data_IF_975255082040
#
_entry.id   IF_975255082040
#
_cell.length_a   1.000
_cell.length_b   1.000
_cell.length_c   1.000
_cell.angle_alpha   90.00
_cell.angle_beta   90.00
_cell.angle_gamma   90.00
#
_symmetry.space_group_name_H-M   'P 1'
#
loop_
_entity.id
_entity.type
_entity.pdbx_description
1 polymer ?
#
# COMPACT_ATOMS: atom_id res chain seq x y z
N UNK A 1 45.62 -19.58 -2.83
CA UNK A 1 44.59 -20.44 -2.49
C UNK A 1 43.77 -19.08 -2.18
N UNK A 2 42.20 -19.40 -2.21
CA UNK A 2 41.33 -18.12 -2.14
C UNK A 2 40.88 -18.85 -0.55
N UNK A 3 40.84 -17.84 0.51
CA UNK A 3 40.19 -17.65 1.62
C UNK A 3 38.71 -17.32 1.50
N UNK A 4 37.82 -18.42 2.03
CA UNK A 4 36.43 -18.43 1.81
C UNK A 4 35.40 -17.34 1.81
N UNK A 5 34.88 -16.28 1.33
CA UNK A 5 34.01 -15.11 1.48
C UNK A 5 33.35 -15.57 2.25
N UNK A 6 33.52 -15.13 3.98
CA UNK A 6 32.40 -15.33 4.83
C UNK A 6 31.12 -14.42 4.44
N UNK A 7 30.17 -15.61 3.97
CA UNK A 7 29.17 -15.19 3.68
C UNK A 7 27.93 -14.54 4.19
N UNK A 8 27.73 -13.24 4.60
CA UNK A 8 26.76 -12.27 5.27
C UNK A 8 25.75 -13.55 5.94
N UNK A 9 25.96 -13.63 7.72
CA UNK A 9 25.35 -14.12 8.11
C UNK A 9 23.58 -13.66 8.12
N UNK A 10 23.10 -15.31 8.18
CA UNK A 10 21.37 -15.36 7.77
C UNK A 10 20.95 -14.40 9.05
N UNK A 11 20.61 -13.21 8.40
CA UNK A 11 19.27 -12.84 9.08
C UNK A 11 18.10 -13.67 8.34
N UNK A 12 17.63 -14.48 9.57
CA UNK A 12 16.40 -15.49 8.90
C UNK A 12 15.41 -14.64 9.53
N UNK A 13 14.59 -13.80 8.44
CA UNK A 13 13.40 -13.27 8.76
C UNK A 13 12.63 -14.35 9.08
N UNK A 14 12.15 -14.50 10.70
CA UNK A 14 11.28 -15.83 11.29
C UNK A 14 9.55 -15.20 10.89
N UNK A 15 9.79 -13.98 9.94
CA UNK A 15 7.79 -13.66 9.79
C UNK A 15 7.61 -14.13 8.92
N UNK A 16 6.07 -13.60 8.46
CA UNK A 16 5.65 -14.18 7.02
C UNK A 16 5.93 -13.45 5.65
N UNK A 17 6.11 -14.19 5.00
CA UNK A 17 6.70 -13.38 3.75
C UNK A 17 5.47 -12.45 3.20
N UNK A 18 3.84 -12.42 3.20
CA UNK A 18 3.46 -11.73 3.32
C UNK A 18 3.09 -10.15 4.17
N UNK A 19 3.56 -10.78 5.08
CA UNK A 19 4.08 -9.19 6.08
C UNK A 19 5.40 -8.29 5.54
N UNK A 20 6.09 -8.83 5.04
CA UNK A 20 7.19 -8.76 4.75
C UNK A 20 6.87 -8.09 2.90
N UNK A 21 6.28 -8.73 2.54
CA UNK A 21 5.79 -7.80 1.25
C UNK A 21 4.74 -7.03 1.27
N UNK A 22 3.60 -6.73 2.26
CA UNK A 22 3.13 -5.44 2.58
C UNK A 22 4.37 -4.39 3.38
N UNK A 23 4.99 -4.74 3.90
CA UNK A 23 6.11 -3.89 4.44
C UNK A 23 6.85 -2.95 3.47
N UNK A 24 7.08 -3.34 2.28
CA UNK A 24 8.03 -3.34 1.12
C UNK A 24 6.97 -2.27 0.31
N UNK A 25 5.75 -2.56 0.07
CA UNK A 25 4.61 -2.15 -0.96
C UNK A 25 4.05 -1.01 -0.64
N UNK A 26 4.56 -0.54 1.20
CA UNK A 26 3.70 0.50 2.05
C UNK A 26 4.72 1.36 2.30
N UNK A 27 6.28 0.87 2.19
CA UNK A 27 6.91 2.10 2.51
C UNK A 27 7.55 2.72 0.86
N UNK A 28 7.90 1.77 0.01
CA UNK A 28 7.89 2.30 -1.42
C UNK A 28 6.48 3.39 -1.63
N UNK A 29 5.36 2.95 -1.42
CA UNK A 29 4.27 3.89 -1.64
C UNK A 29 4.02 5.03 -0.73
N UNK A 30 5.11 5.41 0.83
CA UNK A 30 5.19 6.53 1.21
C UNK A 30 6.32 7.30 0.86
N UNK A 31 7.01 6.65 0.18
CA UNK A 31 8.46 7.33 -0.52
C UNK A 31 7.98 7.84 -1.53
N UNK A 32 6.85 6.89 -2.57
CA UNK A 32 6.80 8.12 -3.98
C UNK A 32 5.54 9.20 -3.31
N UNK A 33 4.74 8.74 -2.76
CA UNK A 33 3.38 9.75 -1.63
C UNK A 33 4.37 11.02 -1.84
N UNK A 34 5.37 10.99 -0.99
CA UNK A 34 6.23 12.01 -0.62
C UNK A 34 7.05 13.20 -1.60
N UNK A 35 7.55 12.20 -2.49
CA UNK A 35 7.90 12.43 -4.20
C UNK A 35 6.57 13.31 -4.58
N UNK A 36 5.70 12.80 -4.17
CA UNK A 36 4.49 13.89 -5.45
C UNK A 36 4.01 14.85 -4.07
N UNK A 37 4.87 14.98 -3.46
CA UNK A 37 4.42 16.17 -2.54
C UNK A 37 3.37 16.14 -1.38
N UNK A 38 3.14 15.21 -1.05
CA UNK A 38 1.99 14.73 0.04
C UNK A 38 2.46 14.44 1.24
N UNK A 39 1.75 14.92 2.72
CA UNK A 39 2.39 15.14 3.75
C UNK A 39 2.86 13.90 4.68
N UNK A 40 3.95 13.28 4.13
CA UNK A 40 4.68 12.21 4.73
C UNK A 40 5.54 12.21 5.77
N UNK A 41 5.56 11.68 6.87
CA UNK A 41 6.36 11.79 8.31
C UNK A 41 7.54 10.89 7.83
N UNK A 42 8.71 11.19 8.09
CA UNK A 42 9.99 10.35 7.57
C UNK A 42 10.24 8.97 8.84
N UNK A 43 9.54 9.18 9.83
CA UNK A 43 9.40 8.22 10.75
C UNK A 43 8.48 6.92 10.16
N UNK A 44 7.29 7.58 9.52
CA UNK A 44 6.69 6.52 8.90
C UNK A 44 7.03 5.43 7.67
N UNK A 45 8.05 6.12 7.00
CA UNK A 45 9.74 5.86 6.30
C UNK A 45 10.54 4.88 6.52
N UNK A 46 11.15 5.38 7.81
CA UNK A 46 12.26 4.23 8.74
C UNK A 46 11.78 3.64 9.49
N UNK A 47 10.31 2.96 9.52
CA UNK A 47 10.15 2.19 10.18
C UNK A 47 10.53 0.74 9.53
N UNK A 48 10.88 -0.44 10.48
CA UNK A 48 11.93 -1.29 10.74
C UNK A 48 10.52 -2.48 10.30
N UNK A 49 11.38 -3.39 10.23
CA UNK A 49 10.13 -4.57 9.43
C UNK A 49 9.68 -5.12 10.66
N UNK A 50 10.38 -4.96 11.94
CA UNK A 50 10.64 -5.51 13.62
C UNK A 50 9.48 -4.49 14.02
N UNK A 51 9.28 -3.90 13.67
CA UNK A 51 8.05 -2.44 14.14
C UNK A 51 6.63 -2.50 13.58
N UNK A 52 7.13 -2.65 12.35
CA UNK A 52 5.71 -2.64 11.11
C UNK A 52 4.97 -3.58 11.58
N UNK A 53 5.33 -5.02 11.35
CA UNK A 53 4.76 -6.26 12.49
C UNK A 53 4.12 -5.96 13.65
N UNK A 54 5.07 -5.60 15.06
CA UNK A 54 4.34 -4.95 15.59
C UNK A 54 3.35 -4.44 16.13
N UNK A 55 3.04 -2.85 14.67
CA UNK A 55 1.78 -2.96 14.94
C UNK A 55 1.16 -3.35 14.03
N UNK A 56 1.16 -3.54 12.76
CA UNK A 56 0.58 -4.77 11.83
C UNK A 56 0.05 -6.08 12.45
N UNK A 57 1.32 -6.66 12.93
CA UNK A 57 0.81 -7.90 12.98
C UNK A 57 1.54 -8.99 12.25
N UNK A 58 1.95 -9.95 11.82
CA UNK A 58 2.06 -10.96 10.90
C UNK A 58 1.20 -11.17 9.73
N UNK A 59 -0.11 -11.16 10.08
CA UNK A 59 -0.69 -11.06 8.71
C UNK A 59 -1.74 -9.88 8.98
N UNK A 60 -1.50 -8.99 8.60
CA UNK A 60 -1.56 -7.38 8.15
C UNK A 60 -3.22 -7.11 8.26
N UNK A 61 -4.26 -6.78 8.59
CA UNK A 61 -5.43 -6.45 8.23
C UNK A 61 -5.36 -4.90 7.43
N UNK A 62 -6.56 -5.46 6.20
CA UNK A 62 -6.23 -4.34 5.00
C UNK A 62 -6.11 -2.78 5.03
N UNK A 63 -7.07 -3.04 5.68
CA UNK A 63 -8.07 -1.84 6.28
C UNK A 63 -7.17 -0.69 7.43
N UNK A 64 -6.00 -1.62 7.83
CA UNK A 64 -4.90 -0.81 9.18
C UNK A 64 -4.26 -0.92 8.06
N UNK A 65 -3.59 -1.26 6.92
CA UNK A 65 -2.47 -0.80 5.69
C UNK A 65 -2.75 0.50 5.21
N UNK A 66 -4.13 0.93 5.48
CA UNK A 66 -4.74 2.39 4.51
C UNK A 66 -4.05 3.29 5.17
N UNK A 67 -3.55 3.84 3.78
CA UNK A 67 -2.43 5.52 3.92
C UNK A 67 -4.03 6.18 3.66
N UNK A 68 -4.09 7.35 4.69
CA UNK A 68 -4.38 8.62 3.96
C UNK A 68 -3.90 9.94 4.45
N UNK A 69 -3.38 10.84 3.21
CA UNK A 69 -2.38 11.80 3.41
C UNK A 69 -2.92 13.10 2.75
N UNK A 70 -2.79 14.24 3.37
CA UNK A 70 -3.29 15.84 3.09
C UNK A 70 -1.57 15.61 1.86
N UNK A 71 -2.15 16.80 0.99
CA UNK A 71 -0.84 17.52 0.30
C UNK A 71 -0.89 18.92 0.89
N UNK A 72 0.88 18.73 1.01
CA UNK A 72 1.20 19.61 1.40
C UNK A 72 1.05 20.82 1.46
N UNK A 73 0.84 21.01 -0.09
CA UNK A 73 0.49 22.92 -0.52
C UNK A 73 -1.13 23.02 -0.16
N UNK A 74 -1.66 21.98 -0.27
CA UNK A 74 -3.36 21.99 -0.20
C UNK A 74 -4.02 20.86 1.06
N UNK A 75 -3.98 21.37 1.99
CA UNK A 75 -4.57 20.18 3.33
C UNK A 75 -5.75 19.57 2.59
N UNK A 76 -6.68 20.18 2.35
CA UNK A 76 -8.05 20.33 1.77
C UNK A 76 -8.23 18.78 0.40
N UNK A 77 -6.93 18.99 -0.37
CA UNK A 77 -7.08 17.03 -1.26
C UNK A 77 -5.76 16.13 -0.27
N UNK A 78 -6.50 15.17 -0.47
CA UNK A 78 -6.10 13.92 -0.01
C UNK A 78 -5.96 12.74 -0.84
N UNK A 79 -5.00 12.35 -0.72
CA UNK A 79 -5.16 10.97 -1.13
C UNK A 79 -5.23 9.73 -0.36
N UNK A 80 -5.46 9.03 -0.97
CA UNK A 80 -6.11 7.35 -0.39
C UNK A 80 -5.32 6.16 -1.10
N UNK A 81 -4.67 5.49 -0.04
CA UNK A 81 -4.05 4.10 -0.49
C UNK A 81 -5.08 2.95 0.21
N UNK A 82 -5.12 2.30 -0.48
CA UNK A 82 -5.84 0.88 -0.66
C UNK A 82 -5.12 -0.11 -0.90
N UNK A 83 -4.90 -0.94 -0.05
CA UNK A 83 -3.87 -2.30 -0.30
C UNK A 83 -5.18 -3.58 -0.48
N UNK A 84 -5.27 -4.53 -1.09
CA UNK A 84 -5.75 -5.57 -1.78
C UNK A 84 -5.15 -6.81 -1.42
N UNK A 85 -5.55 -7.49 -0.80
CA UNK A 85 -5.04 -9.23 -0.54
C UNK A 85 -4.81 -9.80 -2.07
N UNK A 86 -3.99 -11.41 -1.76
CA UNK A 86 -4.42 -11.85 -2.85
C UNK A 86 -5.71 -12.68 -3.83
N UNK A 87 -6.45 -12.19 -3.08
CA UNK A 87 -7.73 -12.36 -3.81
C UNK A 87 -7.80 -11.45 -5.17
N UNK A 88 -8.44 -12.62 -6.26
CA UNK A 88 -9.01 -11.82 -7.27
C UNK A 88 -9.86 -10.72 -7.33
N UNK A 89 -9.59 -9.57 -7.84
CA UNK A 89 -10.17 -8.66 -7.65
C UNK A 89 -11.41 -8.32 -8.60
N UNK A 90 -12.59 -8.15 -8.32
CA UNK A 90 -13.98 -8.46 -8.63
C UNK A 90 -15.05 -7.08 -8.78
N UNK A 91 -16.01 -7.07 -9.34
CA UNK A 91 -16.94 -5.86 -9.29
C UNK A 91 -17.27 -5.58 -7.94
N UNK A 92 -17.65 -6.45 -7.18
CA UNK A 92 -18.49 -6.02 -5.82
C UNK A 92 -17.23 -5.55 -4.90
N UNK A 93 -16.21 -6.03 -5.23
CA UNK A 93 -15.33 -5.57 -4.23
C UNK A 93 -14.23 -4.03 -4.47
N UNK A 94 -14.30 -3.70 -6.03
CA UNK A 94 -14.20 -2.22 -6.52
C UNK A 94 -15.72 -1.57 -5.66
N UNK A 95 -16.70 -1.96 -5.60
CA UNK A 95 -17.83 -1.14 -5.19
C UNK A 95 -17.77 -1.08 -3.62
N UNK A 96 -17.18 -1.86 -2.87
CA UNK A 96 -16.90 -1.55 -1.79
C UNK A 96 -15.57 -0.59 -1.17
N UNK A 97 -14.97 -0.53 -2.31
CA UNK A 97 -13.32 0.17 -2.41
C UNK A 97 -14.19 1.65 -2.55
N UNK A 98 -14.36 1.45 -3.39
CA UNK A 98 -15.43 3.19 -3.59
C UNK A 98 -16.45 3.68 -2.11
N UNK A 99 -16.97 2.60 -2.08
CA UNK A 99 -17.60 3.16 -0.60
C UNK A 99 -16.35 3.48 0.30
N UNK A 100 -15.53 3.05 0.39
CA UNK A 100 -14.60 3.23 1.72
C UNK A 100 -13.71 4.49 1.30
N UNK A 101 -13.49 4.90 -0.36
CA UNK A 101 -12.93 6.22 -0.55
C UNK A 101 -14.12 7.43 -0.32
N UNK A 102 -15.47 6.74 -0.93
CA UNK A 102 -16.65 7.63 -0.43
C UNK A 102 -16.36 8.48 1.18
N UNK A 103 -16.09 8.18 2.05
CA UNK A 103 -16.02 8.27 3.14
C UNK A 103 -14.88 9.62 3.56
N UNK A 104 -13.74 9.37 2.95
CA UNK A 104 -12.65 10.25 2.92
C UNK A 104 -13.19 11.42 2.29
N UNK A 105 -13.23 12.69 3.63
CA UNK A 105 -13.36 14.16 3.45
C UNK A 105 -12.31 14.19 2.77
N UNK A 106 -12.27 15.34 1.44
CA UNK A 106 -11.10 15.86 0.48
C UNK A 106 -10.41 15.05 0.07
N UNK A 107 -11.25 13.85 -0.36
CA UNK A 107 -10.45 12.95 -1.45
C UNK A 107 -10.43 13.46 -2.63
N UNK A 108 -9.03 13.18 -3.28
CA UNK A 108 -8.66 13.72 -4.88
C UNK A 108 -8.28 12.99 -5.44
N UNK A 109 -7.80 11.63 -5.08
CA UNK A 109 -6.81 10.61 -5.91
C UNK A 109 -7.02 9.57 -5.31
N UNK A 110 -7.24 8.27 -5.87
CA UNK A 110 -7.20 7.08 -4.96
C UNK A 110 -6.05 5.97 -5.54
N UNK A 111 -5.26 5.14 -4.73
CA UNK A 111 -4.37 4.49 -5.44
C UNK A 111 -4.61 3.16 -4.57
N UNK A 112 -4.95 1.92 -5.69
CA UNK A 112 -4.87 0.07 -5.32
C UNK A 112 -3.55 -0.49 -5.05
N UNK A 113 -3.14 -1.35 -4.44
CA UNK A 113 -1.94 -1.40 -4.45
C UNK A 113 -2.44 -3.41 -4.41
N UNK A 114 -2.42 -3.85 -5.83
CA UNK A 114 -2.51 -5.17 -5.97
C UNK A 114 -1.74 -5.99 -6.17
N UNK A 115 -2.22 -7.30 -5.11
CA UNK A 115 -1.27 -8.61 -5.31
C UNK A 115 -1.79 -9.37 -6.45
N UNK A 116 -2.82 -9.44 -6.85
CA UNK A 116 -3.51 -10.12 -7.69
C UNK A 116 -4.37 -9.91 -8.89
N UNK A 117 -4.62 -10.49 -9.99
CA UNK A 117 -5.25 -9.56 -11.06
C UNK A 117 -6.77 -9.31 -10.77
N UNK A 118 -7.02 -8.20 -11.68
CA UNK A 118 -8.13 -8.44 -11.74
C UNK A 118 -9.00 -8.26 -12.63
N UNK A 119 -10.33 -8.45 -12.38
CA UNK A 119 -11.54 -8.86 -13.66
C UNK A 119 -11.57 -7.59 -14.74
N UNK A 120 -11.88 -8.12 -16.27
CA UNK A 120 -12.07 -6.88 -16.86
C UNK A 120 -12.97 -6.20 -16.95
N UNK A 121 -14.25 -6.84 -16.07
CA UNK A 121 -14.70 -6.10 -15.94
C UNK A 121 -15.13 -4.96 -14.30
N UNK A 122 -13.90 -5.39 -13.48
CA UNK A 122 -13.86 -4.85 -12.35
C UNK A 122 -12.89 -3.39 -12.82
N UNK A 123 -11.59 -3.90 -13.82
CA UNK A 123 -11.10 -2.85 -14.04
C UNK A 123 -11.75 -1.82 -15.00
N UNK A 124 -12.68 -2.11 -15.86
CA UNK A 124 -13.90 -1.01 -16.50
C UNK A 124 -14.34 0.01 -15.67
N UNK A 125 -14.56 -0.54 -14.00
CA UNK A 125 -15.41 -0.29 -13.38
C UNK A 125 -14.55 1.12 -12.57
N UNK A 126 -13.30 1.14 -12.64
CA UNK A 126 -12.32 1.66 -11.60
C UNK A 126 -12.29 3.39 -12.62
N UNK A 127 -12.78 3.12 -13.97
CA UNK A 127 -12.92 4.56 -14.66
C UNK A 127 -14.51 5.37 -14.55
N UNK A 128 -15.29 4.49 -13.89
CA UNK A 128 -16.46 4.57 -12.88
C UNK A 128 -16.06 5.90 -11.90
N UNK A 129 -15.06 5.60 -11.39
CA UNK A 129 -14.79 6.40 -9.49
C UNK A 129 -15.11 7.95 -9.97
N UNK A 130 -15.56 8.57 -9.02
CA UNK A 130 -15.68 9.86 -9.01
C UNK A 130 -13.97 11.01 -9.20
N UNK A 131 -12.81 9.97 -8.40
CA UNK A 131 -11.56 10.27 -8.49
C UNK A 131 -10.55 9.97 -9.26
N UNK A 132 -9.65 10.12 -9.71
CA UNK A 132 -8.64 9.40 -10.30
C UNK A 132 -7.82 8.36 -9.44
N UNK A 133 -8.32 7.27 -10.16
CA UNK A 133 -7.82 5.62 -9.63
C UNK A 133 -6.38 5.15 -10.30
N UNK A 134 -5.56 5.20 -9.68
CA UNK A 134 -4.22 4.49 -9.94
C UNK A 134 -4.37 3.32 -9.32
N UNK A 135 -3.68 2.18 -9.94
CA UNK A 135 -3.49 0.92 -9.61
C UNK A 135 -1.61 0.56 -9.67
N UNK A 136 -1.55 -0.13 -8.61
CA UNK A 136 -0.09 -0.54 -8.55
C UNK A 136 -0.10 -2.07 -8.54
N UNK A 137 0.57 -2.98 -9.35
CA UNK A 137 0.89 -4.15 -8.77
C UNK A 137 1.98 -4.82 -7.89
N UNK A 138 2.29 -5.12 -6.92
CA UNK A 138 3.67 -5.55 -6.21
C UNK A 138 3.02 -7.25 -6.02
N UNK A 139 4.44 -8.05 -6.59
CA UNK A 139 4.89 -9.11 -7.25
C UNK A 139 4.97 -10.22 -6.05
#
# INVERSE_FOLDING_TARGET
MENGGVCKSSWIDNGSIESHRFYLARRTTLEMLRDRGYNVSNSDIDLSLTQFRAKFTQKPNLTDLKIELPLKSNSSKKVAVLFCGTEKITKPMVGTLFNEGGKIVGLSRMILILQSDMTAQARQDLNLCRVKVETFHVS
#
